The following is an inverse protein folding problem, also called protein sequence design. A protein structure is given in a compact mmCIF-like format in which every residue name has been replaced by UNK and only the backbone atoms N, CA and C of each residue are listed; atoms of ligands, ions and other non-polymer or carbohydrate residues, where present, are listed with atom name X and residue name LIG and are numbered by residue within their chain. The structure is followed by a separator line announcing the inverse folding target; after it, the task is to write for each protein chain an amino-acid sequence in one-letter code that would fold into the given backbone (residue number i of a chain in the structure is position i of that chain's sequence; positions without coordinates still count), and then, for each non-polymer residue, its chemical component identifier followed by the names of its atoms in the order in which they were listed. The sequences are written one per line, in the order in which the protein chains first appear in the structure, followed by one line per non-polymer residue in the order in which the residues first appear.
data_IF_580285707680
#
_entry.id   IF_580285707680
#
_cell.length_a   1.000
_cell.length_b   1.000
_cell.length_c   1.000
_cell.angle_alpha   90.00
_cell.angle_beta   90.00
_cell.angle_gamma   90.00
#
_symmetry.space_group_name_H-M   'P 1'
#
loop_
_entity.id
_entity.type
_entity.pdbx_description
1 polymer ?
#
# COMPACT_ATOMS: atom_id res chain seq x y z
N UNK A 1 5.33 22.25 -10.04
CA UNK A 1 4.61 20.67 -9.55
C UNK A 1 3.08 21.53 -9.40
N UNK A 2 2.24 21.30 -10.26
CA UNK A 2 0.96 21.88 -9.51
C UNK A 2 -0.01 20.39 -9.48
N UNK A 3 -0.46 20.83 -8.08
CA UNK A 3 -1.04 20.21 -7.18
C UNK A 3 -2.40 20.36 -6.95
N UNK A 4 -3.36 19.61 -7.59
CA UNK A 4 -4.52 20.33 -7.22
C UNK A 4 -5.29 18.95 -6.58
N UNK A 5 -5.63 19.41 -5.56
CA UNK A 5 -6.99 18.51 -4.62
C UNK A 5 -7.90 18.07 -6.05
N UNK A 6 -8.70 19.35 -6.70
CA UNK A 6 -9.54 19.03 -7.28
C UNK A 6 -8.68 19.96 -8.53
N UNK A 7 -9.25 19.25 -9.93
CA UNK A 7 -8.85 20.14 -10.86
C UNK A 7 -10.79 20.00 -11.50
N UNK A 8 -10.96 21.67 -11.61
CA UNK A 8 -11.57 21.42 -12.81
C UNK A 8 -12.20 20.61 -13.88
N UNK A 9 -13.82 19.50 -14.21
CA UNK A 9 -13.74 18.87 -15.07
C UNK A 9 -13.29 17.92 -15.16
N UNK A 10 -12.41 17.19 -13.94
CA UNK A 10 -11.72 16.12 -13.35
C UNK A 10 -12.44 15.51 -12.25
N UNK A 11 -12.51 13.95 -12.98
CA UNK A 11 -12.89 13.26 -11.09
C UNK A 11 -12.06 13.06 -10.57
N UNK A 12 -11.64 12.14 -9.98
CA UNK A 12 -11.11 11.56 -8.84
C UNK A 12 -8.93 11.37 -9.50
N UNK A 13 -8.84 11.21 -10.65
CA UNK A 13 -8.08 11.21 -11.52
C UNK A 13 -5.98 11.57 -11.11
N UNK A 14 -7.02 12.87 -10.34
CA UNK A 14 -5.61 13.80 -9.82
C UNK A 14 -5.28 13.24 -8.60
N UNK A 15 -4.57 13.71 -7.91
CA UNK A 15 -3.93 13.66 -6.47
C UNK A 15 -5.10 14.06 -5.02
N UNK A 16 -5.96 13.69 -5.53
CA UNK A 16 -7.11 13.88 -4.42
C UNK A 16 -6.34 13.98 -3.23
N UNK A 17 -6.54 14.92 -2.20
CA UNK A 17 -6.89 15.15 -1.20
C UNK A 17 -4.84 15.11 -0.56
N UNK A 18 -4.06 15.84 -1.41
CA UNK A 18 -2.89 15.80 -1.24
C UNK A 18 -2.75 17.00 -0.46
N UNK A 19 -3.03 18.11 -0.43
CA UNK A 19 -3.27 19.00 0.61
C UNK A 19 -3.19 18.51 2.00
N UNK A 20 -4.42 17.64 2.36
CA UNK A 20 -4.53 16.93 3.46
C UNK A 20 -3.24 15.73 3.88
N UNK A 21 -2.90 15.08 3.26
CA UNK A 21 -1.39 14.21 2.99
C UNK A 21 -0.33 15.00 3.09
N UNK A 22 0.48 16.22 2.85
CA UNK A 22 1.03 17.07 3.09
C UNK A 22 1.01 17.62 4.29
N UNK A 23 0.12 18.37 4.83
CA UNK A 23 -0.58 18.87 6.04
C UNK A 23 -0.36 17.98 7.63
N UNK A 24 -0.83 16.93 7.37
CA UNK A 24 -0.85 15.87 8.31
C UNK A 24 -0.26 14.86 8.24
N UNK A 25 0.04 13.80 6.97
CA UNK A 25 0.88 12.70 7.03
C UNK A 25 -0.10 11.49 6.05
N UNK A 26 -1.48 11.73 6.21
CA UNK A 26 -2.24 11.21 5.54
C UNK A 26 -2.98 12.24 4.78
N UNK A 27 -4.03 11.05 4.01
CA UNK A 27 -5.12 11.61 2.93
C UNK A 27 -6.41 11.56 4.18
N UNK A 28 -7.25 12.55 4.43
CA UNK A 28 -8.03 12.09 5.42
C UNK A 28 -9.80 11.37 4.98
N UNK A 29 -9.99 10.68 5.95
CA UNK A 29 -11.37 10.05 5.14
C UNK A 29 -12.54 10.17 5.17
N UNK A 30 -12.64 11.52 6.48
CA UNK A 30 -13.83 12.67 6.38
C UNK A 30 -14.25 13.55 4.90
N UNK A 31 -13.05 13.26 4.55
CA UNK A 31 -12.64 14.44 3.07
C UNK A 31 -12.56 14.02 1.92
N UNK A 32 -12.14 12.52 1.62
CA UNK A 32 -12.05 12.40 0.50
C UNK A 32 -12.21 10.67 0.42
N UNK A 33 -12.85 10.38 -0.76
CA UNK A 33 -12.64 8.39 -0.63
C UNK A 33 -11.53 8.05 -0.96
N UNK A 34 -11.55 6.77 -0.48
CA UNK A 34 -10.32 6.18 -0.93
C UNK A 34 -8.97 6.23 -0.47
N UNK A 35 -9.69 7.22 0.98
CA UNK A 35 -7.87 7.82 1.90
C UNK A 35 -6.89 7.09 2.25
N UNK A 36 -7.15 5.58 2.56
CA UNK A 36 -6.56 4.94 3.20
C UNK A 36 -5.39 4.41 1.76
N UNK A 37 -5.50 4.13 0.83
CA UNK A 37 -5.32 3.76 -0.47
C UNK A 37 -4.18 4.88 -1.42
N UNK A 38 -4.70 6.23 -1.21
CA UNK A 38 -4.15 7.43 -1.45
C UNK A 38 -2.90 7.49 -0.78
N UNK A 39 -3.29 7.55 0.61
CA UNK A 39 -1.92 7.57 1.63
C UNK A 39 -0.54 7.13 0.87
N UNK A 40 -1.27 5.55 1.14
CA UNK A 40 -0.17 3.89 0.93
C UNK A 40 0.13 4.66 -0.55
N UNK A 41 -0.31 4.72 -1.68
CA UNK A 41 0.25 5.53 -2.98
C UNK A 41 1.32 6.90 -2.78
N UNK A 42 0.53 7.77 -2.00
CA UNK A 42 1.27 8.78 -2.28
C UNK A 42 3.17 8.49 -1.15
N UNK A 43 3.35 7.55 -0.04
CA UNK A 43 4.12 7.69 0.44
C UNK A 43 4.74 6.62 -0.52
N UNK A 44 4.42 5.78 -1.41
CA UNK A 44 5.18 5.09 -2.08
C UNK A 44 5.89 6.00 -3.32
N UNK A 45 4.89 6.65 -4.25
CA UNK A 45 5.14 7.94 -5.15
C UNK A 45 5.96 9.07 -3.97
N UNK A 46 6.54 9.12 -3.20
CA UNK A 46 7.06 9.59 -2.35
C UNK A 46 8.91 9.42 -2.13
N UNK A 47 8.74 7.87 -2.15
CA UNK A 47 9.63 6.85 -2.10
C UNK A 47 10.65 7.49 -3.34
N UNK A 48 9.54 7.13 -4.59
CA UNK A 48 10.23 6.57 -5.55
C UNK A 48 10.71 8.28 -6.10
N UNK A 49 10.08 9.39 -5.87
CA UNK A 49 10.48 10.15 -6.19
C UNK A 49 11.90 10.80 -5.50
N UNK A 50 11.84 10.70 -4.10
CA UNK A 50 13.09 10.13 -3.53
C UNK A 50 14.67 9.53 -4.21
N UNK A 51 14.26 8.54 -5.18
CA UNK A 51 15.24 7.90 -5.53
C UNK A 51 15.42 8.58 -6.99
N UNK A 52 14.35 9.18 -7.55
CA UNK A 52 14.96 9.85 -9.11
C UNK A 52 15.38 11.03 -8.39
N UNK A 53 14.95 12.12 -7.38
CA UNK A 53 15.38 13.63 -7.06
C UNK A 53 17.10 12.79 -6.69
N UNK A 54 17.63 12.09 -6.15
CA UNK A 54 18.82 12.00 -5.75
C UNK A 54 19.72 11.52 -6.94
N UNK A 55 19.19 10.89 -7.60
CA UNK A 55 19.96 10.39 -9.01
C UNK A 55 19.93 11.41 -9.85
N UNK A 56 19.12 12.56 -10.53
CA UNK A 56 18.90 13.74 -10.84
C UNK A 56 19.96 15.09 -9.62
N UNK A 57 20.65 14.73 -8.74
CA UNK A 57 21.46 15.82 -8.12
C UNK A 57 20.39 16.93 -7.76
N UNK A 58 19.23 16.53 -6.98
CA UNK A 58 18.76 17.49 -6.58
C UNK A 58 18.75 18.02 -5.58
N UNK A 59 18.75 18.75 -4.26
CA UNK A 59 19.28 19.27 -3.26
C UNK A 59 19.20 18.25 -1.84
N UNK A 60 19.82 18.18 -1.23
CA UNK A 60 19.46 17.44 -0.27
C UNK A 60 18.34 17.39 0.46
N UNK A 61 18.10 18.34 1.19
CA UNK A 61 16.83 18.90 1.90
C UNK A 61 15.91 18.10 1.06
N UNK A 62 15.54 18.23 -0.21
CA UNK A 62 14.27 17.56 -1.05
C UNK A 62 14.36 16.50 -0.93
N UNK A 63 15.75 15.47 -0.97
CA UNK A 63 15.61 14.23 -1.10
C UNK A 63 15.30 13.63 0.27
N UNK A 64 15.64 14.37 1.34
CA UNK A 64 15.27 13.89 2.89
C UNK A 64 13.51 14.06 2.93
N UNK A 65 13.40 15.60 2.51
CA UNK A 65 12.04 15.35 2.97
C UNK A 65 11.03 14.53 2.12
N UNK A 66 11.27 14.00 1.02
CA UNK A 66 10.85 13.26 0.24
C UNK A 66 10.84 11.42 1.02
N UNK A 67 11.84 11.51 1.69
CA UNK A 67 12.02 9.86 2.00
C UNK A 67 11.04 9.99 3.54
N UNK A 68 11.43 11.07 4.13
CA UNK A 68 10.39 11.34 5.60
C UNK A 68 9.24 11.07 5.05
N UNK A 69 8.85 11.70 4.27
CA UNK A 69 7.55 11.44 3.39
C UNK A 69 6.82 10.28 3.54
N UNK A 70 7.78 9.51 2.65
CA UNK A 70 7.53 7.98 2.14
C UNK A 70 7.63 6.91 3.69
N UNK A 71 7.76 6.81 4.55
CA UNK A 71 6.94 6.60 6.11
C UNK A 71 6.02 7.14 6.32
N UNK A 72 5.35 7.68 5.82
CA UNK A 72 3.66 7.96 6.29
C UNK A 72 2.54 7.05 6.05
N UNK A 73 2.93 6.10 5.59
CA UNK A 73 2.00 4.65 5.20
C UNK A 73 2.02 4.86 6.68
N UNK A 74 2.79 4.61 7.69
CA UNK A 74 2.61 3.75 9.41
C UNK A 74 1.86 4.87 10.34
N UNK A 75 1.07 5.86 9.60
CA UNK A 75 0.23 6.92 10.54
C UNK A 75 -1.35 6.02 10.13
N UNK A 76 -1.38 5.04 9.14
CA UNK A 76 -2.85 4.13 9.42
C UNK A 76 -2.36 2.63 9.61
N UNK A 77 -1.09 2.78 10.59
CA UNK A 77 -1.11 1.33 11.24
C UNK A 77 -2.21 1.46 12.19
N UNK A 78 -2.81 0.40 12.71
CA UNK A 78 -3.34 0.24 14.15
C UNK A 78 -3.25 -1.28 14.58
N UNK A 79 -2.60 -0.54 15.47
CA UNK A 79 -1.56 -1.98 16.34
C UNK A 79 -2.64 -2.98 17.33
N UNK A 80 -4.08 -2.21 17.11
CA UNK A 80 -4.94 -3.24 18.15
C UNK A 80 -5.63 -4.23 16.93
N UNK A 81 -5.91 -3.71 15.45
CA UNK A 81 -6.36 -4.62 14.56
C UNK A 81 -5.40 -5.17 13.91
N UNK A 82 -3.99 -5.24 13.84
CA UNK A 82 -2.64 -5.53 13.10
C UNK A 82 -3.21 -5.31 11.49
N UNK A 83 -4.16 -4.40 11.64
CA UNK A 83 -3.73 -3.44 9.72
C UNK A 83 -3.66 -2.48 9.45
N UNK A 84 -3.68 -1.67 8.50
CA UNK A 84 -3.69 -0.59 8.07
C UNK A 84 -5.07 -0.09 7.95
N UNK A 85 -5.42 1.23 8.70
CA UNK A 85 -6.47 1.45 8.97
C UNK A 85 -6.90 3.42 8.18
N UNK A 86 -8.09 3.56 7.76
CA UNK A 86 -8.39 5.08 7.28
C UNK A 86 -8.05 5.75 8.12
N UNK A 87 -8.06 6.86 8.50
CA UNK A 87 -8.07 8.14 9.03
C UNK A 87 -8.44 9.41 8.80
N UNK A 88 -9.58 9.72 10.12
CA UNK A 88 -10.11 11.11 9.56
C UNK A 88 -9.52 12.49 9.86
N UNK A 89 -9.40 13.54 9.19
CA UNK A 89 -8.85 14.54 9.73
C UNK A 89 -8.49 15.01 11.32
N UNK A 90 -9.30 14.50 12.24
CA UNK A 90 -8.80 14.62 13.67
C UNK A 90 -8.12 13.70 13.94
N UNK A 91 -7.84 12.77 13.48
CA UNK A 91 -6.87 11.41 13.35
C UNK A 91 -7.55 9.85 14.27
N UNK A 92 -8.72 10.16 14.30
CA UNK A 92 -9.57 8.93 14.66
C UNK A 92 -9.46 7.95 13.62
N UNK A 93 -9.85 6.63 13.54
CA UNK A 93 -10.05 5.63 12.67
C UNK A 93 -11.25 5.78 12.29
N UNK A 94 -11.07 5.94 10.89
CA UNK A 94 -12.46 6.06 9.95
C UNK A 94 -13.12 4.46 10.76
N UNK A 95 -15.04 4.96 10.81
CA UNK A 95 -15.54 3.48 10.59
C UNK A 95 -16.50 2.95 10.27
N UNK A 96 -15.88 3.16 8.58
CA UNK A 96 -16.30 2.51 7.53
C UNK A 96 -14.93 1.78 6.69
N UNK A 97 -15.35 0.97 5.78
CA UNK A 97 -14.68 -0.06 5.13
C UNK A 97 -14.03 0.88 3.52
N UNK A 98 -14.74 2.04 3.42
CA UNK A 98 -14.81 2.53 2.29
C UNK A 98 -13.09 3.48 2.22
N UNK A 99 -12.27 3.15 2.49
CA UNK A 99 -10.96 4.18 2.54
C UNK A 99 -9.90 3.49 1.55
N UNK A 100 -10.44 2.34 1.23
CA UNK A 100 -9.89 0.99 -0.23
C UNK A 100 -10.38 0.94 -1.60
N UNK A 101 -9.53 1.28 -2.13
CA UNK A 101 -9.33 1.25 -3.87
C UNK A 101 -9.75 -0.05 -4.05
N UNK A 102 -10.95 -1.08 -4.65
CA UNK A 102 -10.95 -2.16 -5.13
C UNK A 102 -10.19 -3.25 -4.03
N UNK A 103 -10.05 -3.38 -2.70
CA UNK A 103 -9.75 -4.14 -1.79
C UNK A 103 -10.40 -4.20 -0.63
N UNK A 104 -9.77 -4.42 0.41
CA UNK A 104 -10.19 -4.34 1.46
C UNK A 104 -8.78 -3.85 3.02
N UNK A 105 -9.05 -4.32 4.36
CA UNK A 105 -7.93 -4.06 5.08
C UNK A 105 -6.65 -5.08 4.84
N UNK A 106 -7.39 -6.59 4.12
CA UNK A 106 -6.28 -7.44 3.88
C UNK A 106 -5.30 -7.27 2.76
N UNK A 107 -6.03 -6.77 1.47
CA UNK A 107 -5.07 -6.08 1.12
C UNK A 107 -4.21 -5.09 0.84
N UNK A 108 -5.02 -3.96 1.30
CA UNK A 108 -3.98 -3.00 1.53
C UNK A 108 -2.92 -2.66 2.80
N UNK A 109 -3.10 -3.63 3.79
CA UNK A 109 -1.98 -3.69 4.64
C UNK A 109 -0.30 -4.31 4.25
N UNK A 110 -0.85 -4.84 3.34
CA UNK A 110 0.51 -5.30 2.28
C UNK A 110 1.21 -4.10 1.75
N UNK A 111 0.63 -3.01 1.25
CA UNK A 111 0.66 -2.36 0.03
C UNK A 111 1.59 -1.36 0.88
N UNK A 112 2.83 -1.90 0.84
CA UNK A 112 3.84 -1.14 1.65
C UNK A 112 5.41 -1.81 0.68
N UNK A 113 4.74 -1.73 -0.22
CA UNK A 113 6.18 -2.75 -1.23
C UNK A 113 7.74 -2.31 -1.16
N UNK A 114 7.77 -0.55 -1.04
CA UNK A 114 9.29 0.36 -0.76
C UNK A 114 9.91 0.19 0.14
N UNK A 115 9.09 -0.16 1.62
CA UNK A 115 9.84 -0.39 3.08
C UNK A 115 8.99 -1.60 3.75
N UNK A 116 9.23 -2.74 3.32
CA UNK A 116 9.09 -4.54 3.75
C UNK A 116 9.85 -4.14 4.99
N UNK A 117 10.58 -3.98 4.98
CA UNK A 117 11.71 -4.54 6.82
C UNK A 117 10.34 -3.22 7.84
N UNK A 118 10.15 -1.93 7.09
CA UNK A 118 9.30 -1.02 8.26
C UNK A 118 8.46 -1.35 8.44
N UNK A 119 7.14 -2.12 7.50
CA UNK A 119 6.11 -2.87 7.75
C UNK A 119 6.66 -3.91 8.32
N UNK A 120 7.47 -5.04 8.61
CA UNK A 120 7.63 -6.00 9.49
C UNK A 120 7.42 -5.63 10.91
N UNK A 121 8.76 -4.31 11.41
CA UNK A 121 8.76 -3.91 12.80
C UNK A 121 7.57 -3.45 13.18
N UNK A 122 6.67 -2.68 12.41
CA UNK A 122 5.45 -2.60 12.49
C UNK A 122 4.42 -3.78 13.10
N UNK A 123 4.64 -4.75 12.77
CA UNK A 123 4.06 -6.03 12.80
C UNK A 123 4.52 -7.09 14.30
N UNK A 124 5.72 -6.07 14.83
CA UNK A 124 6.48 -6.20 15.76
C UNK A 124 8.22 -7.45 15.47
N UNK A 125 7.99 -7.97 13.80
CA UNK A 125 9.11 -8.46 13.29
C UNK A 125 8.76 -9.53 12.04
N UNK A 126 9.76 -9.76 12.17
CA UNK A 126 9.98 -10.74 10.79
C UNK A 126 8.87 -11.72 10.53
N UNK A 127 9.05 -12.48 11.47
CA UNK A 127 8.40 -13.90 11.98
C UNK A 127 6.72 -13.30 12.25
N UNK A 128 6.54 -12.55 12.96
CA UNK A 128 4.78 -11.52 12.85
C UNK A 128 3.97 -11.00 12.20
N UNK A 129 5.47 -10.96 10.93
CA UNK A 129 4.59 -10.44 9.34
C UNK A 129 4.51 -12.03 8.56
N UNK A 130 5.11 -13.02 9.06
CA UNK A 130 5.40 -13.96 8.18
C UNK A 130 3.83 -14.61 8.27
N UNK A 131 3.94 -14.63 10.03
CA UNK A 131 2.54 -15.62 9.90
C UNK A 131 1.23 -14.74 9.53
N UNK A 132 1.13 -13.68 9.34
CA UNK A 132 0.48 -12.94 9.19
C UNK A 132 -0.14 -12.48 7.19
N UNK A 133 0.77 -13.03 6.69
CA UNK A 133 0.90 -13.21 5.69
C UNK A 133 0.12 -14.80 5.22
N UNK A 134 0.71 -15.74 5.85
CA UNK A 134 0.25 -16.72 6.34
C UNK A 134 -1.56 -17.39 6.53
N UNK A 135 -1.71 -16.04 7.41
CA UNK A 135 -3.17 -15.83 7.57
C UNK A 135 -3.90 -15.40 6.41
N UNK A 136 -3.50 -14.38 5.74
CA UNK A 136 -3.68 -13.72 4.23
C UNK A 136 -4.24 -14.59 3.34
N UNK A 137 -3.18 -15.61 3.35
CA UNK A 137 -3.27 -16.19 2.23
C UNK A 137 -4.48 -17.95 2.26
N UNK A 138 -4.28 -18.17 3.07
CA UNK A 138 -4.67 -19.18 4.45
C UNK A 138 -6.10 -19.06 4.22
N UNK A 139 -6.83 -17.89 4.56
CA UNK A 139 -8.12 -17.27 4.89
C UNK A 139 -8.12 -17.12 3.38
N UNK A 140 -7.74 -17.20 2.31
CA UNK A 140 -8.52 -17.18 0.85
C UNK A 140 -8.59 -15.33 0.66
N UNK A 141 -7.82 -14.42 1.45
CA UNK A 141 -8.01 -13.01 1.24
C UNK A 141 -7.41 -12.48 -0.04
N UNK A 142 -6.42 -12.75 -0.80
CA UNK A 142 -5.45 -13.29 -1.79
C UNK A 142 -6.83 -13.00 -2.90
N UNK A 143 -7.19 -11.99 -4.06
CA UNK A 143 -7.56 -12.01 -5.14
C UNK A 143 -6.68 -11.48 -5.73
N UNK A 144 -5.75 -12.72 -7.00
CA UNK A 144 -4.58 -12.23 -7.37
C UNK A 144 -4.85 -12.11 -8.88
N UNK A 145 -6.48 -11.85 -9.49
CA UNK A 145 -6.79 -11.36 -10.42
C UNK A 145 -7.48 -9.69 -10.21
N UNK A 146 -6.33 -9.08 -9.24
CA UNK A 146 -6.66 -7.69 -8.90
C UNK A 146 -5.42 -7.19 -8.96
N UNK A 147 -4.73 -6.42 -9.00
CA UNK A 147 -3.26 -5.64 -9.37
C UNK A 147 -2.57 -5.46 -7.68
N UNK A 148 -4.40 -4.91 -6.88
CA UNK A 148 -2.99 -4.64 -5.54
C UNK A 148 -2.80 -5.57 -4.39
N UNK A 149 -3.03 -6.82 -5.13
CA UNK A 149 -2.31 -8.40 -4.76
C UNK A 149 -1.66 -8.98 -5.46
N UNK A 150 -0.84 -8.14 -6.54
CA UNK A 150 -0.31 -8.79 -7.15
C UNK A 150 1.22 -9.18 -6.47
N UNK A 151 1.72 -8.10 -5.75
CA UNK A 151 3.10 -8.10 -5.12
C UNK A 151 3.25 -8.96 -3.80
N UNK A 152 1.92 -9.02 -3.14
CA UNK A 152 1.74 -9.71 -1.82
C UNK A 152 2.65 -11.37 -1.48
N UNK A 153 2.52 -11.94 -2.51
CA UNK A 153 3.20 -13.50 -2.35
C UNK A 153 4.73 -12.92 -2.35
N UNK A 154 5.54 -11.98 -2.88
CA UNK A 154 6.29 -11.93 -3.18
C UNK A 154 7.17 -11.19 -1.74
N UNK A 155 6.55 -11.09 -0.82
CA UNK A 155 6.77 -10.21 -0.01
C UNK A 155 7.89 -11.32 1.30
N UNK A 156 7.50 -12.81 1.05
CA UNK A 156 8.34 -13.87 1.30
C UNK A 156 9.62 -13.94 1.05
N UNK A 157 9.66 -13.65 -0.21
CA UNK A 157 10.80 -13.77 -0.73
C UNK A 157 11.98 -12.40 0.19
N UNK A 158 11.52 -11.30 0.48
CA UNK A 158 11.81 -9.99 0.63
C UNK A 158 12.27 -10.32 2.50
N UNK A 159 11.65 -11.04 3.07
CA UNK A 159 11.62 -11.04 4.41
C UNK A 159 12.40 -12.37 4.61
N UNK A 160 13.30 -13.39 3.41
CA UNK A 160 14.07 -14.42 4.14
C UNK A 160 13.10 -15.78 3.86
N UNK A 161 12.15 -15.73 3.51
CA UNK A 161 11.31 -17.30 2.79
C UNK A 161 11.46 -17.19 1.90
N UNK A 162 12.06 -17.58 0.79
CA UNK A 162 11.78 -17.77 -0.58
C UNK A 162 11.61 -19.26 -1.20
N UNK A 163 11.21 -20.67 -0.16
CA UNK A 163 10.92 -21.35 -0.48
C UNK A 163 9.27 -21.34 -0.44
N UNK A 164 9.05 -20.15 0.84
CA UNK A 164 7.47 -20.03 1.07
C UNK A 164 6.52 -19.38 -0.27
N UNK A 165 7.72 -18.59 -0.82
CA UNK A 165 7.15 -17.65 -1.90
C UNK A 165 7.28 -18.48 -3.31
N UNK A 166 7.83 -18.83 -3.28
CA UNK A 166 8.08 -19.80 -4.81
C UNK A 166 6.60 -21.02 -4.53
N UNK A 167 6.68 -21.68 -3.14
CA UNK A 167 5.09 -22.61 -3.45
C UNK A 167 3.80 -21.76 -3.37
N UNK A 168 3.36 -20.66 -2.95
CA UNK A 168 2.67 -19.71 -2.75
C UNK A 168 2.77 -19.26 -4.30
N UNK A 169 3.36 -18.75 -4.80
CA UNK A 169 3.45 -18.33 -6.08
C UNK A 169 2.87 -19.32 -7.09
N UNK A 170 3.39 -20.50 -7.25
CA UNK A 170 3.04 -21.06 -7.94
C UNK A 170 1.69 -22.19 -7.95
N UNK A 171 1.41 -22.05 -6.40
CA UNK A 171 -0.23 -22.39 -5.97
C UNK A 171 -1.44 -21.34 -6.41
N UNK A 172 -0.67 -20.17 -6.76
CA UNK A 172 -1.46 -19.30 -7.28
C UNK A 172 -1.44 -19.59 -8.80
N UNK A 173 -0.31 -19.37 -9.33
CA UNK A 173 -0.40 -19.60 -10.82
C UNK A 173 -1.25 -20.58 -11.50
N UNK A 174 -0.90 -21.78 -10.64
CA UNK A 174 -2.18 -22.92 -10.79
C UNK A 174 -3.47 -23.14 -10.74
N UNK A 175 -3.91 -22.33 -9.67
CA UNK A 175 -5.28 -21.71 -9.34
C UNK A 175 -5.92 -20.54 -10.42
N UNK A 176 -5.36 -19.64 -10.60
CA UNK A 176 -5.52 -18.29 -11.25
C UNK A 176 -5.79 -18.54 -12.59
N UNK A 177 -4.87 -18.82 -13.56
CA UNK A 177 -4.19 -19.01 -14.83
C UNK A 177 -4.41 -20.09 -15.19
N UNK A 178 -4.27 -20.37 -17.05
CA UNK A 178 -4.16 -21.43 -17.86
C UNK A 178 -3.97 -20.90 -19.24
N UNK A 179 -3.36 -21.89 -19.82
CA UNK A 179 -3.00 -21.51 -21.66
C UNK A 179 -4.25 -21.49 -22.46
N UNK A 180 -5.63 -20.92 -21.96
CA UNK A 180 -6.84 -20.84 -22.78
C UNK A 180 -6.94 -19.08 -22.71
N UNK A 181 -7.38 -18.98 -24.05
CA UNK A 181 -7.92 -17.39 -24.45
C UNK A 181 -8.70 -16.70 -23.64
N UNK A 182 -9.18 -17.72 -22.40
CA UNK A 182 -9.81 -16.76 -20.82
C UNK A 182 -8.62 -16.88 -19.88
N UNK A 183 -7.80 -17.67 -20.16
CA UNK A 183 -6.83 -18.06 -19.00
C UNK A 183 -6.49 -16.75 -18.01
N UNK A 184 -6.04 -15.57 -18.68
CA UNK A 184 -5.64 -14.79 -17.71
C UNK A 184 -7.42 -14.12 -16.87
N UNK A 185 -7.27 -14.26 -15.67
CA UNK A 185 -8.01 -13.58 -14.75
C UNK A 185 -7.71 -11.74 -14.81
N UNK A 186 -8.77 -10.88 -14.59
CA UNK A 186 -8.39 -9.30 -13.72
C UNK A 186 -9.13 -8.75 -14.91
N UNK A 187 -9.13 -7.81 -14.97
CA UNK A 187 -10.25 -6.93 -15.91
C UNK A 187 -9.62 -5.81 -17.27
#
# INVERSE_FOLDING_TARGET
TLYYDRQPGTSYEVRAGLTSYMKQGWVSNDGWSEAGSRTLDYAFNDYACSVVAAHAGEDNATVQALKKRSGNYAYLWNNETQFMRARNANGTWANNTFGWTEGDDWVYTFDVMHDVKGLAELFGGREAFRDKLDAHFQGGHNDHTNEPSHHVPYLYSTLGYPNQAAETIRDIAWANYNATSGGLGGN
#
